data_IF_045545163612
#
_entry.id   IF_045545163612
#
_cell.length_a   1.000
_cell.length_b   1.000
_cell.length_c   1.000
_cell.angle_alpha   90.00
_cell.angle_beta   90.00
_cell.angle_gamma   90.00
#
_symmetry.space_group_name_H-M   'P 1'
#
loop_
_entity.id
_entity.type
_entity.pdbx_description
1 polymer ?
#
# COMPACT_ATOMS: atom_id res chain seq x y z
N UNK A 1 1.87 -17.67 -8.94
CA UNK A 1 2.38 -16.42 -9.51
C UNK A 1 0.99 -15.46 -8.63
N UNK A 2 1.67 -14.54 -7.40
CA UNK A 2 0.16 -14.21 -6.71
C UNK A 2 -0.17 -12.47 -7.60
N UNK A 3 0.71 -11.98 -7.95
CA UNK A 3 0.49 -10.65 -8.51
C UNK A 3 1.62 -10.36 -10.18
N UNK A 4 1.00 -9.93 -11.04
CA UNK A 4 1.23 -10.04 -12.52
C UNK A 4 0.64 -8.11 -12.86
N UNK A 5 1.90 -7.53 -13.70
CA UNK A 5 1.75 -6.69 -14.35
C UNK A 5 2.05 -6.52 -15.73
N UNK A 6 1.53 -6.37 -17.05
CA UNK A 6 2.68 -6.76 -18.30
C UNK A 6 1.69 -5.74 -19.23
N UNK A 7 2.98 -5.05 -19.84
CA UNK A 7 2.73 -3.84 -21.04
C UNK A 7 2.05 -2.94 -20.72
N UNK A 8 2.21 -2.20 -19.20
CA UNK A 8 1.27 -0.91 -18.83
C UNK A 8 2.03 -0.09 -19.40
N UNK A 9 1.13 0.74 -20.40
CA UNK A 9 1.71 2.14 -20.84
C UNK A 9 0.29 2.89 -20.36
N UNK A 10 0.74 4.65 -19.68
CA UNK A 10 -0.20 5.46 -19.63
C UNK A 10 0.37 6.99 -19.81
N UNK A 11 -0.72 7.40 -20.28
CA UNK A 11 -0.26 9.32 -20.38
C UNK A 11 -1.09 10.19 -19.29
N UNK A 12 -0.44 10.94 -18.91
CA UNK A 12 -1.34 12.06 -18.62
C UNK A 12 -1.48 13.09 -19.84
N UNK A 13 -3.10 13.58 -19.17
CA UNK A 13 -3.43 14.80 -20.81
C UNK A 13 -2.40 15.50 -21.32
N UNK A 14 -1.91 15.42 -22.32
CA UNK A 14 -1.11 16.26 -23.05
C UNK A 14 0.57 15.79 -22.71
N UNK A 15 0.73 14.95 -21.83
CA UNK A 15 2.16 14.13 -22.02
C UNK A 15 2.88 13.01 -22.80
N UNK A 16 3.68 13.00 -22.51
CA UNK A 16 4.52 11.54 -23.54
C UNK A 16 4.03 10.22 -22.37
N UNK A 17 3.88 9.75 -23.37
CA UNK A 17 3.30 8.26 -23.20
C UNK A 17 4.26 7.62 -22.01
N UNK A 18 4.67 7.04 -20.62
CA UNK A 18 5.21 6.31 -19.62
C UNK A 18 4.68 4.70 -19.93
N UNK A 19 5.55 3.91 -20.12
CA UNK A 19 6.15 2.89 -20.28
C UNK A 19 7.01 2.13 -18.83
N UNK A 20 6.15 0.99 -18.41
CA UNK A 20 6.42 1.13 -17.07
C UNK A 20 6.82 -1.01 -17.20
N UNK A 21 7.81 -1.14 -16.37
CA UNK A 21 7.90 -2.50 -16.73
C UNK A 21 7.50 -3.41 -16.20
N UNK A 22 7.28 -4.73 -16.86
CA UNK A 22 6.72 -5.86 -16.07
C UNK A 22 6.77 -6.73 -14.58
N UNK A 23 5.81 -6.78 -13.87
CA UNK A 23 6.27 -7.10 -12.82
C UNK A 23 5.47 -8.15 -12.35
N UNK A 24 6.11 -9.66 -11.38
CA UNK A 24 5.81 -10.85 -11.15
C UNK A 24 6.61 -10.82 -9.67
N UNK A 25 4.81 -11.05 -8.87
CA UNK A 25 5.43 -11.54 -7.30
C UNK A 25 4.58 -12.81 -7.41
N UNK A 26 5.21 -13.60 -6.26
CA UNK A 26 4.52 -14.53 -5.38
C UNK A 26 4.52 -14.01 -4.51
N UNK A 27 3.89 -15.22 -3.66
CA UNK A 27 3.39 -15.16 -2.49
C UNK A 27 4.18 -14.90 -1.49
N UNK A 28 4.71 -13.41 -0.66
CA UNK A 28 5.53 -13.35 0.36
C UNK A 28 6.79 -12.45 -0.24
N UNK A 29 6.71 -12.26 -2.00
CA UNK A 29 7.53 -11.89 -2.33
C UNK A 29 7.50 -10.49 -2.21
N UNK A 30 8.87 -9.35 -2.34
CA UNK A 30 8.78 -8.15 -2.33
C UNK A 30 9.67 -7.58 -2.87
N UNK A 31 9.21 -6.17 -3.77
CA UNK A 31 10.30 -5.78 -4.77
C UNK A 31 10.57 -4.07 -4.58
N UNK A 32 11.55 -3.81 -4.66
CA UNK A 32 11.55 -2.12 -4.48
C UNK A 32 11.90 -1.68 -5.74
N UNK A 33 10.98 -0.53 -6.16
CA UNK A 33 11.07 -0.16 -7.31
C UNK A 33 11.59 1.59 -7.01
N UNK A 34 12.97 1.51 -7.88
CA UNK A 34 13.55 2.90 -7.35
C UNK A 34 13.34 3.48 -8.32
N UNK A 35 13.48 4.97 -8.33
CA UNK A 35 13.38 6.02 -9.24
C UNK A 35 13.34 7.26 -9.16
N UNK A 36 14.09 8.12 -9.79
CA UNK A 36 13.62 10.16 -9.56
C UNK A 36 12.55 10.33 -9.59
N UNK A 37 12.48 11.36 -8.71
CA UNK A 37 11.25 12.56 -8.30
C UNK A 37 10.73 12.41 -9.77
N UNK A 38 9.27 12.65 -10.20
CA UNK A 38 9.04 12.84 -11.30
C UNK A 38 8.89 11.62 -12.32
N UNK A 39 9.67 10.64 -12.12
CA UNK A 39 9.39 9.27 -12.77
C UNK A 39 8.52 8.39 -13.63
N UNK A 40 7.19 8.92 -12.53
CA UNK A 40 6.00 8.37 -12.84
C UNK A 40 5.72 7.16 -11.87
N UNK A 41 6.58 6.84 -10.27
CA UNK A 41 6.38 6.20 -9.69
C UNK A 41 4.95 6.27 -8.50
N UNK A 42 4.89 7.13 -8.59
CA UNK A 42 3.31 7.45 -8.24
C UNK A 42 2.30 6.65 -8.97
N UNK A 43 2.65 6.88 -10.19
CA UNK A 43 1.51 6.75 -11.01
C UNK A 43 1.65 4.68 -11.87
N UNK A 44 2.65 4.20 -11.67
CA UNK A 44 2.90 3.23 -11.69
C UNK A 44 2.16 2.60 -10.22
N UNK A 45 2.12 2.90 -9.14
CA UNK A 45 1.39 2.33 -7.80
C UNK A 45 0.17 1.88 -8.23
N UNK A 46 -0.58 3.85 -8.38
CA UNK A 46 -2.21 4.03 -8.94
C UNK A 46 -2.56 2.96 -10.01
N UNK A 47 -1.96 2.40 -10.92
CA UNK A 47 -2.17 1.73 -12.31
C UNK A 47 -2.48 0.16 -11.21
N UNK A 48 -1.43 -0.43 -10.61
CA UNK A 48 -0.86 -1.90 -9.83
C UNK A 48 -1.95 -1.88 -8.89
N UNK A 49 -2.71 -0.78 -8.03
CA UNK A 49 -3.94 -0.50 -7.36
C UNK A 49 -5.29 -0.48 -7.76
N UNK A 50 -5.19 -0.27 -9.18
CA UNK A 50 -6.93 0.01 -10.37
C UNK A 50 -7.35 1.26 -10.10
N UNK A 51 -6.51 2.17 -9.52
CA UNK A 51 -7.21 4.00 -9.62
C UNK A 51 -6.77 4.27 -10.59
N UNK A 52 -6.48 4.25 -11.73
CA UNK A 52 -6.23 4.11 -12.81
C UNK A 52 -5.97 2.84 -13.87
N UNK A 53 -6.62 3.43 -14.43
CA UNK A 53 -6.83 2.40 -15.96
C UNK A 53 -5.67 2.30 -16.83
N UNK A 54 -5.27 1.80 -17.10
CA UNK A 54 -4.27 1.75 -17.92
C UNK A 54 -4.22 1.62 -19.33
N UNK A 55 -3.65 2.31 -20.44
CA UNK A 55 -4.19 2.59 -22.00
C UNK A 55 -3.90 1.44 -22.65
N UNK A 56 -3.08 0.90 -22.25
CA UNK A 56 -2.42 -0.36 -23.18
C UNK A 56 -2.01 -0.98 -21.44
N UNK A 57 -1.79 -2.76 -21.57
CA UNK A 57 -1.54 -3.42 -20.92
C UNK A 57 -2.96 -4.29 -19.60
N UNK A 58 -1.74 -4.83 -18.94
CA UNK A 58 -2.82 -5.34 -17.54
C UNK A 58 -2.44 -5.34 -16.20
N UNK A 59 -3.24 -5.42 -15.14
CA UNK A 59 -2.88 -6.22 -13.63
C UNK A 59 -3.49 -7.38 -13.40
N UNK A 60 -3.28 -7.90 -13.01
CA UNK A 60 -3.98 -9.09 -12.47
C UNK A 60 -3.06 -9.30 -10.49
N UNK A 61 -4.28 -9.68 -9.95
CA UNK A 61 -4.23 -10.22 -8.37
C UNK A 61 -5.33 -11.33 -8.25
N UNK A 62 -4.54 -12.67 -7.96
CA UNK A 62 -4.95 -13.67 -7.41
C UNK A 62 -5.88 -14.50 -8.63
N UNK A 63 -5.19 -14.12 -10.28
CA UNK A 63 -5.67 -14.03 -11.13
C UNK A 63 -6.93 -13.57 -11.52
N UNK A 64 -7.15 -12.97 -10.95
CA UNK A 64 -8.20 -11.60 -10.94
C UNK A 64 -7.97 -11.07 -12.04
N UNK A 65 -8.55 -10.20 -12.92
CA UNK A 65 -7.72 -8.91 -13.46
C UNK A 65 -8.66 -7.45 -13.53
N UNK A 66 -7.82 -6.57 -12.50
CA UNK A 66 -8.40 -5.76 -11.83
C UNK A 66 -9.20 -4.34 -13.71
N UNK A 67 -8.79 -4.60 -15.03
CA UNK A 67 -9.47 -3.83 -15.70
C UNK A 67 -11.05 -4.37 -15.96
N UNK A 68 -11.12 -5.83 -15.65
CA UNK A 68 -12.27 -6.24 -15.97
C UNK A 68 -13.11 -6.52 -14.95
N UNK A 69 -12.94 -5.67 -13.63
CA UNK A 69 -13.91 -5.19 -12.95
C UNK A 69 -14.57 -3.53 -12.98
N UNK A 70 -15.49 -3.25 -12.17
CA UNK A 70 -15.80 -1.47 -12.72
C UNK A 70 -16.30 -1.14 -11.34
N UNK A 71 -16.75 0.18 -11.02
CA UNK A 71 -16.90 0.14 -10.46
C UNK A 71 -17.06 -0.04 -8.61
N UNK A 72 -18.30 -0.58 -8.08
CA UNK A 72 -18.51 -1.00 -6.77
C UNK A 72 -17.54 -2.42 -6.62
N UNK A 73 -17.46 -3.53 -7.98
CA UNK A 73 -16.86 -4.35 -8.03
C UNK A 73 -15.66 -4.19 -7.74
N UNK A 74 -14.86 -3.26 -8.62
CA UNK A 74 -13.16 -2.75 -8.22
C UNK A 74 -12.97 -2.04 -7.02
N UNK A 75 -14.15 -1.45 -6.39
CA UNK A 75 -13.70 -0.89 -5.05
C UNK A 75 -13.62 -1.81 -3.58
N UNK A 76 -14.62 -2.65 -3.78
CA UNK A 76 -14.71 -3.99 -3.15
C UNK A 76 -13.46 -4.95 -2.89
N UNK A 77 -12.88 -4.82 -4.57
CA UNK A 77 -11.90 -5.65 -4.46
C UNK A 77 -10.59 -5.17 -4.18
N UNK A 78 -10.69 -3.75 -4.02
CA UNK A 78 -9.74 -3.03 -3.99
C UNK A 78 -9.55 -3.17 -2.08
N UNK A 79 -10.81 -2.70 -0.99
CA UNK A 79 -10.88 -2.86 -0.07
C UNK A 79 -10.14 -3.98 0.47
N UNK A 80 -10.83 -4.94 0.05
CA UNK A 80 -10.35 -6.77 0.47
C UNK A 80 -8.92 -6.94 0.33
N UNK A 81 -8.51 -6.34 -0.95
CA UNK A 81 -7.26 -7.10 -1.34
C UNK A 81 -6.16 -6.55 -1.64
N UNK A 82 -6.27 -5.27 -1.39
CA UNK A 82 -5.28 -4.30 -1.74
C UNK A 82 -4.76 -3.34 -0.77
N UNK A 83 -3.39 -3.60 -0.03
CA UNK A 83 -3.41 -2.22 1.20
C UNK A 83 -2.93 -1.37 0.24
N UNK A 84 -2.82 0.10 0.81
CA UNK A 84 -2.38 0.81 0.67
C UNK A 84 -1.52 1.65 1.02
N UNK A 85 0.05 1.90 1.73
CA UNK A 85 0.60 2.91 2.67
C UNK A 85 0.91 3.94 1.36
N UNK A 86 0.48 5.47 1.75
CA UNK A 86 1.10 6.76 0.99
C UNK A 86 1.91 7.27 1.70
N UNK A 87 2.43 8.20 1.12
CA UNK A 87 3.93 8.96 1.62
C UNK A 87 3.06 9.89 2.59
N UNK A 88 2.00 10.48 2.41
CA UNK A 88 1.17 11.15 3.20
C UNK A 88 -0.05 9.93 4.25
N UNK A 89 -0.27 9.70 5.93
CA UNK A 89 -0.75 8.70 6.53
C UNK A 89 -2.30 9.03 5.79
N UNK A 90 -2.57 9.83 5.06
CA UNK A 90 -4.62 10.05 5.12
C UNK A 90 -4.80 9.85 6.15
N UNK A 91 -4.59 9.71 7.19
CA UNK A 91 -5.66 9.10 7.98
C UNK A 91 -6.58 10.20 8.27
N UNK A 92 -8.52 9.54 8.61
CA UNK A 92 -9.46 10.11 8.67
C UNK A 92 -9.32 11.22 10.15
N UNK A 93 -8.77 12.58 10.03
CA UNK A 93 -8.57 13.49 11.63
C UNK A 93 -10.15 13.20 12.50
N UNK A 94 -11.33 12.93 11.63
CA UNK A 94 -12.26 13.10 12.56
C UNK A 94 -12.42 11.49 13.47
N UNK A 95 -11.29 10.78 13.06
CA UNK A 95 -11.80 9.24 13.85
C UNK A 95 -10.72 9.34 14.52
N UNK A 96 -10.57 8.50 15.85
CA UNK A 96 -9.74 7.60 16.34
C UNK A 96 -8.76 6.44 15.15
N UNK A 97 -7.99 6.16 15.92
CA UNK A 97 -6.85 5.49 15.57
C UNK A 97 -7.25 3.86 15.28
N UNK A 98 -8.48 3.61 16.30
CA UNK A 98 -9.06 2.48 16.09
C UNK A 98 -9.94 1.96 15.06
N UNK A 99 -10.50 3.60 15.02
CA UNK A 99 -11.84 3.73 14.05
C UNK A 99 -11.63 3.81 12.37
N UNK A 100 -10.25 4.65 12.40
CA UNK A 100 -9.78 4.19 11.12
C UNK A 100 -9.25 3.38 10.75
N UNK A 101 -9.06 2.44 11.43
CA UNK A 101 -8.66 0.80 11.07
C UNK A 101 -10.19 0.16 10.63
N UNK A 102 -11.57 -0.01 11.44
CA UNK A 102 -12.32 -0.11 11.40
C UNK A 102 -13.25 -0.03 10.14
N UNK A 103 -12.78 1.53 9.81
CA UNK A 103 -12.99 1.54 8.37
C UNK A 103 -12.74 1.31 7.23
N UNK A 104 -11.28 0.40 6.88
CA UNK A 104 -10.59 -0.52 6.33
C UNK A 104 -12.04 -1.88 6.33
N UNK A 105 -12.47 -1.99 7.36
CA UNK A 105 -13.11 -3.62 7.94
C UNK A 105 -14.74 -3.12 6.78
N UNK A 106 -15.14 -1.96 6.78
CA UNK A 106 -16.10 -1.75 6.69
C UNK A 106 -16.22 -1.71 5.40
N UNK A 107 -15.30 -1.46 4.48
CA UNK A 107 -15.35 -1.09 3.12
C UNK A 107 -15.07 -2.34 2.32
N UNK A 108 -14.26 -3.23 3.39
CA UNK A 108 -13.66 -4.06 2.64
C UNK A 108 -14.81 -5.57 2.64
N UNK A 109 -15.63 -4.84 3.69
CA UNK A 109 -16.46 -6.25 3.77
C UNK A 109 -16.15 -7.40 4.24
N UNK A 110 -14.82 -7.37 4.90
CA UNK A 110 -14.26 -8.45 5.37
C UNK A 110 -13.77 -8.24 6.99
N UNK A 111 -14.13 -9.33 7.60
CA UNK A 111 -13.86 -9.52 8.74
C UNK A 111 -12.00 -9.87 8.78
N UNK A 112 -11.37 -8.64 8.78
CA UNK A 112 -9.78 -8.88 8.74
C UNK A 112 -9.07 -9.30 9.83
N UNK A 113 -7.61 -9.10 10.12
CA UNK A 113 -7.02 -9.17 11.44
C UNK A 113 -7.88 -8.63 12.50
N UNK A 114 -7.56 -8.76 13.47
CA UNK A 114 -7.96 -8.47 15.14
C UNK A 114 -7.27 -6.92 15.20
N UNK A 115 -8.08 -6.18 15.27
CA UNK A 115 -7.16 -4.52 15.15
C UNK A 115 -6.52 -4.25 16.34
N UNK A 116 -6.91 -5.03 17.56
CA UNK A 116 -6.29 -4.59 18.78
C UNK A 116 -5.00 -5.41 18.86
N UNK A 117 -5.28 -6.02 18.35
CA UNK A 117 -3.41 -6.73 18.18
C UNK A 117 -2.73 -6.74 17.16
N UNK A 118 -3.63 -5.78 15.88
CA UNK A 118 -2.54 -5.34 14.95
C UNK A 118 -1.76 -4.06 15.67
N UNK A 119 -2.62 -3.44 16.54
CA UNK A 119 -2.32 -1.95 17.15
C UNK A 119 -1.03 -2.78 17.88
N UNK A 120 -0.97 -3.49 18.58
CA UNK A 120 -0.11 -4.48 19.87
C UNK A 120 1.07 -4.46 18.91
N UNK A 121 0.96 -5.36 17.58
CA UNK A 121 1.89 -5.38 16.91
C UNK A 121 3.17 -4.59 16.65
N UNK A 122 2.55 -3.58 16.26
CA UNK A 122 2.58 -2.01 15.54
C UNK A 122 3.18 -1.25 16.34
N UNK A 123 3.11 -1.79 17.92
CA UNK A 123 3.55 -0.48 18.84
C UNK A 123 2.66 0.45 19.05
N UNK A 124 1.16 0.58 18.89
CA UNK A 124 0.49 1.50 18.49
C UNK A 124 -0.86 1.08 19.81
N UNK A 125 -0.56 0.51 20.47
CA UNK A 125 -1.41 -0.14 21.49
C UNK A 125 -2.51 1.15 22.60
N UNK A 126 -1.35 1.80 22.85
CA UNK A 126 -1.76 2.84 23.82
C UNK A 126 -1.94 4.39 23.29
N UNK A 127 -2.50 4.11 22.22
CA UNK A 127 -3.06 5.43 21.31
C UNK A 127 -3.85 4.75 20.39
N UNK A 128 -4.59 3.48 20.38
CA UNK A 128 -6.09 2.87 19.77
C UNK A 128 -7.13 3.92 19.69
N UNK A 129 -7.27 4.74 21.12
CA UNK A 129 -8.39 5.72 21.25
C UNK A 129 -8.21 7.21 21.12
N UNK A 130 -6.47 7.27 20.90
CA UNK A 130 -6.11 8.41 20.78
C UNK A 130 -6.70 9.36 19.10
N UNK A 131 -7.05 10.75 19.52
CA UNK A 131 -7.09 11.31 17.88
C UNK A 131 -5.59 11.26 17.08
N UNK A 132 -5.97 11.02 15.62
CA UNK A 132 -4.82 10.36 14.61
C UNK A 132 -3.55 12.16 14.97
N UNK A 133 -4.88 13.24 14.93
CA UNK A 133 -3.97 14.49 14.99
C UNK A 133 -3.17 14.48 15.97
N UNK A 134 -2.89 13.43 17.11
CA UNK A 134 -1.88 13.48 18.21
C UNK A 134 -0.78 12.69 17.90
N UNK A 135 -0.68 12.01 16.87
CA UNK A 135 -0.03 11.27 16.63
C UNK A 135 1.69 11.72 15.89
N UNK A 136 2.68 11.51 16.60
CA UNK A 136 3.75 11.87 15.99
C UNK A 136 4.18 10.97 14.79
N UNK A 137 4.89 12.03 13.69
CA UNK A 137 5.34 11.15 12.30
C UNK A 137 5.71 9.68 12.10
N UNK A 138 6.41 9.29 13.50
CA UNK A 138 6.00 7.54 13.38
C UNK A 138 5.36 7.16 13.42
N UNK A 139 4.65 7.16 14.41
CA UNK A 139 3.30 6.72 14.89
C UNK A 139 2.47 6.82 14.26
N UNK A 140 2.30 7.55 13.15
CA UNK A 140 1.06 8.33 12.07
C UNK A 140 1.68 7.48 11.04
N UNK A 141 2.95 7.08 10.78
CA UNK A 141 3.08 6.22 9.37
C UNK A 141 3.20 4.83 9.80
N UNK A 142 3.37 4.55 10.83
CA UNK A 142 2.60 2.91 11.41
C UNK A 142 1.27 2.49 11.61
N UNK A 143 0.43 3.66 11.86
CA UNK A 143 -0.46 3.61 11.80
C UNK A 143 -1.14 3.53 10.38
N UNK A 144 -0.84 4.65 9.10
CA UNK A 144 -0.96 3.66 7.79
C UNK A 144 -0.48 2.92 7.64
N UNK A 145 0.44 2.60 7.99
CA UNK A 145 0.39 0.66 7.59
C UNK A 145 -0.56 -0.26 8.41
N UNK A 146 -0.90 -0.08 9.54
CA UNK A 146 -1.83 -1.03 10.26
C UNK A 146 -3.02 -0.73 9.28
N UNK A 147 -3.17 0.38 8.96
CA UNK A 147 -4.61 0.46 8.29
C UNK A 147 -4.59 -0.44 7.00
N UNK A 148 -3.61 -0.08 6.20
CA UNK A 148 -2.93 -0.82 5.13
C UNK A 148 -3.11 -3.07 5.54
N UNK A 149 -2.93 -3.18 6.16
CA UNK A 149 -3.17 -4.73 6.61
C UNK A 149 -4.05 -5.04 7.63
N UNK A 150 -5.11 -4.64 7.72
CA UNK A 150 -6.21 -4.66 8.47
C UNK A 150 -6.81 -5.56 7.79
N UNK A 151 -7.46 -5.56 6.49
CA UNK A 151 -8.17 -6.86 5.56
C UNK A 151 -7.36 -7.65 5.49
N UNK A 152 -6.25 -8.15 5.79
CA UNK A 152 -4.92 -9.13 5.30
C UNK A 152 -5.32 -9.24 4.05
N UNK A 153 -4.32 -7.79 3.70
CA UNK A 153 -4.14 -8.04 1.99
C UNK A 153 -3.61 -8.90 1.18
N UNK A 154 -3.76 -9.04 0.04
CA UNK A 154 -2.80 -9.82 -1.05
C UNK A 154 -1.49 -9.31 -1.78
N UNK A 155 -1.87 -8.06 -1.71
CA UNK A 155 -0.76 -7.03 -2.14
C UNK A 155 -0.86 -5.65 -1.48
N UNK A 156 0.71 -5.18 -0.94
CA UNK A 156 0.53 -4.28 -0.17
C UNK A 156 1.62 -3.01 -1.23
N UNK A 157 1.21 -1.79 -1.57
CA UNK A 157 1.54 -0.97 -2.46
C UNK A 157 1.72 -0.09 -1.41
N UNK A 158 3.15 0.42 -1.43
CA UNK A 158 3.87 1.41 -0.46
C UNK A 158 4.09 2.49 -1.17
N UNK A 159 4.03 3.91 -1.14
CA UNK A 159 4.38 4.86 -1.69
C UNK A 159 5.01 5.57 -1.28
N UNK A 160 6.27 5.97 -1.20
CA UNK A 160 7.50 6.64 -0.85
C UNK A 160 7.57 6.69 0.92
N UNK A 161 6.96 5.38 1.76
CA UNK A 161 6.75 4.92 2.74
C UNK A 161 8.00 5.54 3.97
N UNK A 162 8.99 6.36 3.57
CA UNK A 162 9.98 6.60 4.42
C UNK A 162 10.65 8.17 3.96
N UNK A 163 9.67 9.17 2.78
CA UNK A 163 10.47 10.13 2.78
C UNK A 163 10.74 11.24 3.48
N UNK A 164 9.17 11.19 4.70
CA UNK A 164 9.98 12.41 5.93
C UNK A 164 10.94 11.55 7.16
N UNK A 165 11.38 10.58 6.91
CA UNK A 165 12.16 9.83 8.30
C UNK A 165 13.42 9.83 7.98
N UNK A 166 14.35 9.73 9.40
CA UNK A 166 15.54 9.50 9.23
C UNK A 166 16.01 8.33 9.22
N UNK A 167 17.02 8.05 9.37
CA UNK A 167 17.57 7.15 8.67
C UNK A 167 17.58 5.55 9.19
N UNK A 168 17.53 5.59 10.80
CA UNK A 168 16.77 4.78 11.94
C UNK A 168 15.70 4.56 11.87
N UNK A 169 14.54 4.88 10.98
CA UNK A 169 13.19 4.92 11.46
C UNK A 169 13.27 3.98 9.78
N UNK A 170 13.81 5.11 8.66
CA UNK A 170 13.11 4.32 7.14
C UNK A 170 13.82 3.09 7.60
N UNK A 171 15.35 2.72 7.90
CA UNK A 171 15.28 1.07 7.93
C UNK A 171 14.15 0.45 8.67
N UNK A 172 13.92 0.61 9.92
CA UNK A 172 12.80 -0.07 10.96
C UNK A 172 11.02 -0.30 9.84
N UNK A 173 10.52 1.36 9.06
CA UNK A 173 9.45 1.13 8.42
C UNK A 173 9.90 -0.21 7.42
N UNK A 174 10.91 0.01 6.60
CA UNK A 174 11.22 -0.86 5.39
C UNK A 174 10.87 -2.52 5.98
N UNK A 175 11.85 -2.94 7.44
CA UNK A 175 11.53 -4.12 7.76
C UNK A 175 10.56 -4.50 8.21
N UNK A 176 9.57 -3.38 9.29
CA UNK A 176 8.36 -3.54 9.17
C UNK A 176 7.35 -4.05 8.57
N UNK A 177 7.42 -3.17 6.88
CA UNK A 177 6.47 -3.81 5.80
C UNK A 177 6.72 -5.13 5.05
N UNK A 178 7.94 -5.66 5.29
CA UNK A 178 8.83 -6.30 4.76
C UNK A 178 8.31 -7.60 5.96
N UNK A 179 8.48 -7.57 6.78
CA UNK A 179 8.36 -8.81 7.92
C UNK A 179 6.55 -8.93 7.98
N UNK A 180 5.64 -8.08 7.80
CA UNK A 180 4.19 -7.97 8.07
C UNK A 180 3.83 -8.49 6.54
N UNK A 181 4.39 -8.47 5.71
CA UNK A 181 4.10 -8.84 4.11
C UNK A 181 3.93 -10.31 4.07
N UNK A 182 5.55 -10.76 4.82
CA UNK A 182 5.92 -11.81 4.67
C UNK A 182 4.91 -12.98 5.58
N UNK A 183 4.16 -12.08 6.84
CA UNK A 183 3.84 -12.58 7.54
C UNK A 183 2.27 -13.16 7.33
N UNK A 184 1.72 -12.03 6.80
CA UNK A 184 0.39 -12.37 5.99
C UNK A 184 0.46 -13.18 4.59
N UNK A 185 1.62 -13.86 3.68
CA UNK A 185 1.59 -14.12 3.13
C UNK A 185 1.28 -13.46 1.72
N UNK A 186 1.49 -11.98 1.80
CA UNK A 186 1.26 -10.55 0.55
C UNK A 186 2.49 -10.41 -0.23
N UNK A 187 1.93 -10.19 -1.32
CA UNK A 187 3.14 -9.77 -2.36
C UNK A 187 3.54 -8.01 -1.95
N UNK A 188 4.63 -7.49 -1.68
CA UNK A 188 4.97 -6.25 -1.19
C UNK A 188 5.56 -5.40 -2.31
N UNK A 189 4.98 -4.60 -3.12
CA UNK A 189 5.99 -3.04 -3.96
C UNK A 189 5.95 -2.09 -3.21
N UNK A 190 7.61 -1.48 -3.06
CA UNK A 190 8.09 -0.07 -2.29
C UNK A 190 8.21 0.30 -3.46
N UNK A 191 7.98 1.85 -3.60
CA UNK A 191 8.18 2.65 -4.66
C UNK A 191 9.33 3.85 -3.64
N UNK A 192 10.33 4.14 -4.40
CA UNK A 192 10.81 4.95 -3.64
C UNK A 192 12.34 6.29 -4.93
N UNK A 193 12.31 7.22 -4.02
CA UNK A 193 13.63 7.54 -4.44
C UNK A 193 15.24 7.50 -3.68
N UNK A 194 14.76 7.22 -2.08
CA UNK A 194 15.42 6.70 -1.30
C UNK A 194 16.69 5.70 -1.40
N UNK A 195 17.85 5.87 -1.72
CA UNK A 195 18.39 4.71 -1.92
C UNK A 195 19.16 3.90 -0.81
N UNK A 196 18.80 4.61 0.68
CA UNK A 196 18.65 3.98 1.74
C UNK A 196 17.99 2.63 1.86
N UNK A 197 16.76 2.40 1.25
CA UNK A 197 16.46 1.20 1.08
C UNK A 197 16.72 0.12 0.75
N UNK A 198 17.94 0.03 -0.11
CA UNK A 198 18.42 -0.62 -1.04
C UNK A 198 19.57 -1.94 0.17
N UNK A 199 19.34 -1.33 1.48
CA UNK A 199 20.15 -2.57 2.63
C UNK A 199 19.51 -3.40 2.91
#
# INVERSE_FOLDING_TARGET
MLFESRNLKYSHHGQKQIVFPDISLDKGESILVLGKSGSGKTTLLNLLAGLLDPEIGEVKLAGQSLSEMKGQKLDLFRGKEIGIVFQKPHLLAALTLKENLQMAHFFGKKKGQDIDRLLEELGLAHKSNSSVLTLSEGEAQRASIARALANTPKLILADEPTSSLDDENTEKVVNLLKSQAAKIGAALIIVTHDQRVKS
#
